data_IF_813801922606
#
_entry.id   IF_813801922606
#
_cell.length_a   1.000
_cell.length_b   1.000
_cell.length_c   1.000
_cell.angle_alpha   90.00
_cell.angle_beta   90.00
_cell.angle_gamma   90.00
#
_symmetry.space_group_name_H-M   'P 1'
#
loop_
_entity.id
_entity.type
_entity.pdbx_description
1 polymer ?
#
# COMPACT_ATOMS: atom_id res chain seq x y z
N UNK A 1 -31.17 -4.99 8.09
CA UNK A 1 -30.13 -3.06 8.17
C UNK A 1 -29.11 -3.91 8.77
N UNK A 2 -28.00 -4.63 7.90
CA UNK A 2 -27.00 -5.65 8.62
C UNK A 2 -26.03 -4.00 8.82
N UNK A 3 -25.62 -4.38 10.36
CA UNK A 3 -25.02 -2.83 10.81
C UNK A 3 -23.96 -2.94 10.51
N UNK A 4 -23.15 -1.59 10.17
CA UNK A 4 -22.03 -1.40 9.94
C UNK A 4 -21.04 -2.15 10.82
N UNK A 5 -19.82 -2.77 10.48
CA UNK A 5 -18.65 -3.81 11.33
C UNK A 5 -17.74 -2.73 11.28
N UNK A 6 -17.58 -2.38 11.98
CA UNK A 6 -15.70 -1.20 12.37
C UNK A 6 -14.89 -2.61 12.91
N UNK A 7 -15.22 -3.80 12.85
CA UNK A 7 -13.84 -4.66 13.41
C UNK A 7 -12.58 -4.43 12.22
N UNK A 8 -12.85 -3.68 10.70
CA UNK A 8 -11.21 -4.07 10.52
C UNK A 8 -10.69 -2.89 10.94
N UNK A 9 -11.26 -1.81 11.64
CA UNK A 9 -10.57 -0.80 12.75
C UNK A 9 -9.60 -1.02 14.10
N UNK A 10 -9.86 -2.47 14.40
CA UNK A 10 -9.65 -3.30 15.74
C UNK A 10 -8.03 -3.15 15.83
N UNK A 11 -7.25 -3.19 14.32
CA UNK A 11 -5.98 -3.32 14.75
C UNK A 11 -5.41 -1.83 15.02
N UNK A 12 -6.36 -0.34 14.79
CA UNK A 12 -5.63 0.56 15.77
C UNK A 12 -5.24 0.69 16.73
N UNK A 13 -6.11 -0.12 17.87
CA UNK A 13 -6.18 0.18 19.19
C UNK A 13 -5.21 -1.14 19.72
N UNK A 14 -4.87 -1.68 18.70
CA UNK A 14 -4.05 -3.10 19.48
C UNK A 14 -2.35 -2.97 19.53
N UNK A 15 -1.50 -3.69 20.78
CA UNK A 15 -0.68 -3.21 21.08
C UNK A 15 0.69 -3.18 20.21
N UNK A 16 0.24 -4.15 18.78
CA UNK A 16 1.15 -3.77 17.23
C UNK A 16 0.75 -3.31 16.56
N UNK A 17 0.08 -2.16 16.97
CA UNK A 17 -0.51 -1.18 15.89
C UNK A 17 -0.04 -1.03 14.44
N UNK A 18 1.51 -0.45 15.10
CA UNK A 18 2.30 -0.45 14.26
C UNK A 18 3.08 -1.38 12.93
N UNK A 19 2.86 -2.53 13.51
CA UNK A 19 2.93 -3.78 12.37
C UNK A 19 1.59 -4.09 12.07
N UNK A 20 0.38 -4.38 12.33
CA UNK A 20 -0.13 -4.17 11.50
C UNK A 20 -0.91 -3.19 10.45
N UNK A 21 -0.42 -1.89 10.69
CA UNK A 21 -0.67 -0.52 9.83
C UNK A 21 0.78 -0.97 8.19
N UNK A 22 1.95 -1.64 8.83
CA UNK A 22 2.88 -1.89 7.78
C UNK A 22 2.36 -3.07 6.71
N UNK A 23 1.61 -3.40 7.45
CA UNK A 23 1.01 -4.94 6.46
C UNK A 23 0.23 -5.09 6.10
N UNK A 24 -1.16 -4.05 6.42
CA UNK A 24 -2.21 -3.39 5.52
C UNK A 24 -1.33 -2.64 4.65
N UNK A 25 -0.76 -1.64 4.45
CA UNK A 25 -0.16 -0.70 3.65
C UNK A 25 0.35 -1.50 2.56
N UNK A 26 1.38 -2.52 2.94
CA UNK A 26 2.10 -3.82 1.75
C UNK A 26 0.90 -4.10 0.86
N UNK A 27 -0.26 -4.67 1.51
CA UNK A 27 -1.30 -5.08 0.37
C UNK A 27 -2.20 -3.95 -0.28
N UNK A 28 -2.49 -2.67 -0.01
CA UNK A 28 -2.73 -1.66 -0.54
C UNK A 28 -1.52 -1.28 -1.92
N UNK A 29 -0.36 -1.04 -1.63
CA UNK A 29 0.73 -1.38 -2.53
C UNK A 29 0.85 -2.52 -3.71
N UNK A 30 0.96 -3.65 -2.87
CA UNK A 30 0.54 -4.54 -3.79
C UNK A 30 -0.81 -4.33 -4.74
N UNK A 31 -1.74 -4.16 -4.69
CA UNK A 31 -3.01 -4.24 -5.17
C UNK A 31 -3.11 -3.39 -6.02
N UNK A 32 -2.53 -1.93 -5.91
CA UNK A 32 -1.85 -0.35 -6.72
C UNK A 32 -0.98 -1.07 -7.92
N UNK A 33 -0.60 -2.44 -8.01
CA UNK A 33 0.28 -3.01 -9.24
C UNK A 33 -0.32 -4.04 -9.27
N UNK A 34 -1.38 -4.37 -9.70
CA UNK A 34 -2.16 -5.56 -9.74
C UNK A 34 -1.83 -7.02 -9.35
N UNK A 35 -1.29 -6.91 -8.33
CA UNK A 35 -0.88 -8.16 -7.35
C UNK A 35 -1.81 -8.02 -6.55
N UNK A 36 -2.98 -9.42 -6.58
CA UNK A 36 -4.34 -9.90 -5.89
C UNK A 36 -3.84 -10.38 -4.62
N UNK A 37 -3.27 -11.42 -4.48
CA UNK A 37 -2.65 -12.15 -2.86
C UNK A 37 -1.12 -12.37 -2.92
N UNK A 38 -0.67 -12.01 -1.38
CA UNK A 38 0.59 -11.93 -0.97
C UNK A 38 0.24 -12.85 0.60
N UNK A 39 2.01 -13.61 -0.03
CA UNK A 39 2.36 -14.74 0.81
C UNK A 39 2.65 -14.24 2.05
N UNK A 40 3.05 -14.99 3.02
CA UNK A 40 3.87 -14.39 4.12
C UNK A 40 5.64 -14.01 3.78
N UNK A 41 6.38 -14.75 3.28
CA UNK A 41 7.31 -14.34 2.88
C UNK A 41 7.16 -12.63 1.83
N UNK A 42 6.37 -12.21 0.99
CA UNK A 42 5.83 -11.48 0.14
C UNK A 42 6.17 -10.18 1.19
N UNK A 43 5.00 -10.14 2.09
CA UNK A 43 5.03 -9.14 3.26
C UNK A 43 6.63 -8.94 3.97
N UNK A 44 7.18 -10.11 4.44
CA UNK A 44 8.08 -10.07 4.80
C UNK A 44 9.33 -9.09 3.91
N UNK A 45 9.27 -9.38 2.98
CA UNK A 45 10.51 -8.62 1.83
C UNK A 45 9.90 -7.43 1.51
N UNK A 46 8.65 -6.97 1.68
CA UNK A 46 8.29 -5.40 1.52
C UNK A 46 8.32 -4.75 3.03
N UNK A 47 8.64 -5.04 4.40
CA UNK A 47 8.29 -4.50 5.42
C UNK A 47 9.39 -5.24 6.47
N UNK A 48 10.15 -5.99 5.69
CA UNK A 48 10.99 -6.68 6.87
C UNK A 48 10.31 -7.25 8.10
N UNK A 49 11.24 -7.51 9.20
CA UNK A 49 11.03 -7.76 10.49
C UNK A 49 10.85 -9.48 10.55
N UNK A 50 10.59 -10.20 11.89
CA UNK A 50 10.60 -11.57 12.13
C UNK A 50 9.29 -11.92 11.19
N UNK A 51 9.41 -13.12 10.62
CA UNK A 51 8.31 -13.71 9.91
C UNK A 51 7.41 -14.50 10.54
N UNK A 52 7.49 -15.23 11.96
CA UNK A 52 6.60 -15.87 13.08
C UNK A 52 5.65 -14.66 13.28
N UNK A 53 5.92 -13.20 13.65
CA UNK A 53 5.33 -12.33 14.02
C UNK A 53 4.39 -11.37 13.22
N UNK A 54 4.87 -11.68 12.06
CA UNK A 54 4.17 -11.27 10.55
C UNK A 54 3.08 -12.37 10.49
N UNK A 55 3.32 -13.47 10.40
CA UNK A 55 2.47 -14.76 10.73
C UNK A 55 1.40 -14.77 11.09
N UNK A 56 1.32 -14.41 12.79
CA UNK A 56 0.74 -14.32 13.54
C UNK A 56 -0.27 -12.65 13.30
N UNK A 57 0.29 -11.82 13.23
CA UNK A 57 -0.48 -10.28 12.52
C UNK A 57 -1.15 -10.75 11.59
N UNK A 58 -0.99 -11.33 9.97
CA UNK A 58 -1.89 -11.88 9.17
C UNK A 58 -2.78 -12.45 9.51
N UNK A 59 -3.37 -13.52 10.91
CA UNK A 59 -3.83 -14.05 11.43
C UNK A 59 -4.90 -13.55 11.94
N UNK A 60 -4.47 -12.51 12.63
CA UNK A 60 -5.45 -11.35 13.52
C UNK A 60 -6.00 -10.34 12.39
N UNK A 61 -5.28 -10.21 11.64
CA UNK A 61 -5.98 -9.08 10.40
C UNK A 61 -7.40 -9.83 9.26
N UNK A 62 -7.23 -11.07 9.04
CA UNK A 62 -8.30 -12.17 9.18
C UNK A 62 -9.08 -11.88 9.93
N UNK A 63 -9.06 -12.48 10.99
CA UNK A 63 -10.09 -12.25 12.57
C UNK A 63 -11.17 -10.96 12.08
N UNK A 64 -10.58 -10.01 12.15
CA UNK A 64 -10.79 -8.17 11.64
C UNK A 64 -11.23 -8.31 10.67
N UNK A 65 -11.17 -9.50 9.65
CA UNK A 65 -11.90 -9.18 8.30
C UNK A 65 -11.24 -8.10 7.64
N UNK A 66 -9.96 -8.25 7.46
CA UNK A 66 -9.24 -6.90 6.90
C UNK A 66 -8.20 -8.01 5.66
N UNK A 67 -8.26 -8.96 5.81
CA UNK A 67 -7.67 -9.79 5.07
C UNK A 67 -8.75 -10.98 5.01
N UNK A 68 -8.51 -11.65 3.59
CA UNK A 68 -8.86 -13.27 3.56
C UNK A 68 -7.82 -13.98 3.40
N UNK A 69 -7.55 -15.14 4.08
CA UNK A 69 -6.58 -16.66 3.94
C UNK A 69 -7.27 -17.43 3.01
N UNK A 70 -6.42 -17.83 1.64
CA UNK A 70 -7.03 -19.12 1.12
C UNK A 70 -6.04 -20.25 0.99
N UNK A 71 -6.04 -21.44 0.93
CA UNK A 71 -4.56 -22.28 0.83
C UNK A 71 -4.38 -22.66 -0.37
N UNK A 72 -2.91 -22.02 -0.25
CA UNK A 72 -1.95 -22.08 -1.19
C UNK A 72 -1.37 -23.55 -1.87
N UNK A 73 -2.33 -23.97 -3.12
CA UNK A 73 -2.86 -25.25 -3.37
C UNK A 73 -1.51 -25.10 -4.80
N UNK A 74 -0.52 -24.12 -4.88
CA UNK A 74 0.84 -23.75 -6.20
C UNK A 74 2.08 -24.39 -5.87
N UNK A 75 2.21 -24.93 -4.48
CA UNK A 75 3.76 -25.06 -4.62
C UNK A 75 3.38 -26.37 -3.92
N UNK A 76 3.32 -27.60 -4.47
CA UNK A 76 3.53 -29.09 -3.80
C UNK A 76 4.38 -29.78 -4.74
N UNK A 77 5.49 -29.47 -4.02
CA UNK A 77 7.00 -30.13 -4.66
C UNK A 77 7.55 -31.68 -3.74
N UNK A 78 7.06 -31.62 -2.67
CA UNK A 78 6.76 -32.83 -1.78
C UNK A 78 5.72 -32.98 -0.41
N UNK A 79 5.74 -34.04 0.07
CA UNK A 79 4.31 -34.52 0.95
C UNK A 79 4.34 -33.61 2.20
N UNK A 80 5.83 -33.38 2.55
CA UNK A 80 6.26 -32.23 3.72
C UNK A 80 6.05 -31.17 3.63
N UNK A 81 6.22 -30.72 2.54
CA UNK A 81 5.33 -28.93 2.09
C UNK A 81 4.05 -28.83 2.13
N UNK A 82 3.46 -30.27 2.08
CA UNK A 82 1.66 -30.33 2.03
C UNK A 82 1.01 -29.89 3.45
N UNK A 83 2.24 -30.19 4.57
CA UNK A 83 1.76 -30.24 5.85
C UNK A 83 2.20 -29.17 6.41
N UNK A 84 2.81 -28.50 5.99
CA UNK A 84 2.67 -26.70 6.32
C UNK A 84 1.44 -26.02 5.42
N UNK A 85 1.03 -25.60 6.78
CA UNK A 85 -0.27 -24.51 6.21
C UNK A 85 0.28 -23.27 5.60
N UNK A 86 0.33 -23.44 3.79
CA UNK A 86 0.83 -22.01 3.48
C UNK A 86 -0.60 -21.44 2.87
N UNK A 87 -0.37 -20.17 3.33
CA UNK A 87 -1.95 -19.33 3.04
C UNK A 87 -1.31 -17.99 2.40
N UNK A 88 -2.33 -17.92 0.92
CA UNK A 88 -2.67 -16.91 0.10
C UNK A 88 -3.21 -15.97 1.06
N UNK A 89 -2.92 -14.36 1.17
CA UNK A 89 -3.82 -13.12 1.54
C UNK A 89 -4.11 -12.78 0.67
N UNK A 90 -5.31 -11.87 0.76
CA UNK A 90 -6.19 -11.39 -0.03
C UNK A 90 -6.66 -9.99 0.70
N UNK A 91 -6.30 -8.54 0.33
CA UNK A 91 -7.36 -7.23 0.68
C UNK A 91 -8.85 -7.85 0.98
N UNK A 92 -9.65 -7.64 1.69
CA UNK A 92 -10.99 -7.92 1.61
C UNK A 92 -11.24 -6.20 0.81
N UNK A 93 -12.79 -6.32 0.85
CA UNK A 93 -13.69 -4.77 0.59
C UNK A 93 -13.74 -4.18 1.50
N UNK A 94 -13.81 -4.98 2.95
CA UNK A 94 -13.50 -4.17 4.14
C UNK A 94 -12.44 -3.44 4.63
N UNK A 95 -11.54 -4.21 4.49
CA UNK A 95 -9.74 -3.64 4.74
C UNK A 95 -9.65 -2.66 3.99
N UNK A 96 -10.23 -2.55 2.66
CA UNK A 96 -9.83 -1.46 1.59
C UNK A 96 -10.47 -0.51 2.27
N UNK A 97 -11.90 0.14 1.87
CA UNK A 97 -12.67 0.87 2.78
C UNK A 97 -11.75 1.23 4.27
N UNK A 98 -11.51 0.29 5.22
CA UNK A 98 -10.59 1.07 6.13
C UNK A 98 -9.23 2.10 5.80
N UNK A 99 -8.68 1.48 4.69
CA UNK A 99 -7.28 1.65 4.35
C UNK A 99 -8.10 3.21 3.91
N UNK A 100 -8.53 3.28 2.95
CA UNK A 100 -8.95 4.49 2.24
C UNK A 100 -9.80 5.89 3.07
N UNK A 101 -10.19 5.34 4.18
CA UNK A 101 -10.44 6.15 5.99
C UNK A 101 -9.56 6.79 6.08
N UNK A 102 -8.71 5.47 6.57
CA UNK A 102 -7.37 6.35 7.28
C UNK A 102 -6.32 7.01 6.25
N UNK A 103 -6.07 7.11 5.07
CA UNK A 103 -5.99 7.82 4.13
C UNK A 103 -6.60 8.99 4.06
N UNK A 104 -7.67 9.45 4.07
CA UNK A 104 -8.61 10.53 3.92
C UNK A 104 -7.98 11.17 5.55
N UNK A 105 -8.06 10.40 6.50
CA UNK A 105 -8.00 11.09 8.12
C UNK A 105 -5.97 11.26 8.04
N UNK A 106 -5.55 10.70 7.46
CA UNK A 106 -3.84 11.68 7.20
C UNK A 106 -4.02 12.64 6.81
N UNK A 107 -4.43 12.67 5.29
CA UNK A 107 -4.61 14.03 4.45
C UNK A 107 -5.47 14.71 5.63
N UNK A 108 -6.65 14.85 5.93
CA UNK A 108 -6.88 15.97 7.00
C UNK A 108 -6.23 16.15 8.14
N UNK A 109 -5.77 15.23 8.79
CA UNK A 109 -4.54 15.97 10.17
C UNK A 109 -3.54 16.28 9.72
N UNK A 110 -3.20 16.42 7.98
CA UNK A 110 -1.87 17.92 7.71
C UNK A 110 -0.41 16.53 8.19
N UNK A 111 -0.82 15.52 8.43
CA UNK A 111 0.40 14.21 8.29
C UNK A 111 0.99 14.62 6.84
N UNK A 112 1.31 15.47 6.08
CA UNK A 112 1.74 15.92 5.18
C UNK A 112 3.12 15.69 5.00
N UNK A 113 3.72 16.30 5.67
CA UNK A 113 5.40 15.59 5.83
C UNK A 113 5.77 14.33 5.64
N UNK A 114 5.67 13.31 5.99
CA UNK A 114 5.20 12.20 5.67
C UNK A 114 4.96 11.45 3.97
N UNK A 115 3.74 11.92 3.39
CA UNK A 115 3.09 12.04 2.35
C UNK A 115 4.26 12.75 1.35
N UNK A 116 4.48 13.67 1.60
CA UNK A 116 5.51 14.75 0.98
C UNK A 116 6.95 13.88 0.70
N UNK A 117 7.37 13.34 1.59
CA UNK A 117 8.58 12.70 1.18
C UNK A 117 8.38 11.44 0.56
N UNK A 118 7.20 10.63 0.48
CA UNK A 118 6.51 9.61 -1.05
C UNK A 118 6.34 10.40 -1.96
N UNK A 119 5.82 12.14 -2.10
CA UNK A 119 5.27 12.52 -3.73
C UNK A 119 6.70 13.06 -4.10
N UNK A 120 8.07 13.73 -3.62
CA UNK A 120 8.78 13.70 -3.80
C UNK A 120 10.00 12.53 -4.40
N UNK A 121 9.50 11.38 -3.61
CA UNK A 121 10.14 10.24 -4.59
C UNK A 121 9.48 10.13 -5.98
N UNK A 122 8.03 10.09 -5.55
CA UNK A 122 7.06 9.77 -7.38
C UNK A 122 7.77 10.77 -8.11
N UNK A 123 7.82 12.04 -7.63
CA UNK A 123 8.10 13.30 -8.74
C UNK A 123 9.82 13.25 -9.49
N UNK A 124 10.51 12.24 -8.32
CA UNK A 124 11.55 11.89 -8.59
C UNK A 124 11.71 10.91 -10.39
N UNK A 125 10.67 9.72 -9.90
CA UNK A 125 10.68 8.62 -10.28
C UNK A 125 10.48 8.87 -11.82
N UNK A 126 9.03 9.65 -11.67
CA UNK A 126 8.45 10.11 -13.21
C UNK A 126 9.37 11.38 -13.87
N UNK A 127 10.23 12.15 -12.86
CA UNK A 127 11.67 13.03 -14.05
C UNK A 127 12.42 12.24 -14.69
N UNK A 128 12.90 10.93 -13.98
CA UNK A 128 13.63 9.65 -14.73
C UNK A 128 12.99 9.61 -15.67
N UNK A 129 11.99 9.18 -16.17
CA UNK A 129 11.01 8.76 -17.21
C UNK A 129 11.11 9.46 -18.17
N UNK A 130 10.54 10.93 -17.90
CA UNK A 130 11.17 11.86 -18.91
C UNK A 130 12.19 12.19 -19.44
N UNK A 131 13.65 11.86 -18.37
CA UNK A 131 14.62 12.41 -18.82
C UNK A 131 14.62 10.91 -20.15
N UNK A 132 14.38 9.54 -19.86
CA UNK A 132 14.19 8.64 -20.60
C UNK A 132 14.15 8.90 -21.72
N UNK A 133 12.88 9.24 -21.67
CA UNK A 133 11.85 9.57 -23.20
C UNK A 133 12.84 10.66 -23.77
N UNK A 134 13.57 11.59 -23.28
CA UNK A 134 13.88 12.16 -23.87
C UNK A 134 15.36 12.44 -24.58
N UNK A 135 16.09 11.14 -24.19
CA UNK A 135 17.40 10.53 -24.87
C UNK A 135 16.83 9.84 -25.82
N UNK A 136 15.27 9.73 -26.60
CA UNK A 136 14.99 8.73 -27.50
C UNK A 136 15.10 9.57 -29.06
N UNK A 137 15.54 9.34 -29.86
CA UNK A 137 15.81 9.89 -31.20
C UNK A 137 14.37 9.81 -31.99
N UNK A 138 12.71 9.40 -31.67
CA UNK A 138 11.76 9.87 -32.17
C UNK A 138 11.13 9.32 -30.66
N UNK A 139 10.91 10.66 -29.30
CA UNK A 139 9.88 10.16 -28.32
C UNK A 139 8.08 10.44 -28.69
N UNK A 140 7.12 9.38 -28.77
CA UNK A 140 6.54 9.81 -29.06
C UNK A 140 5.73 11.41 -28.29
N UNK A 141 4.82 12.02 -28.74
CA UNK A 141 4.78 13.53 -28.27
C UNK A 141 3.50 13.30 -27.15
N UNK A 142 2.46 12.30 -27.31
CA UNK A 142 1.43 12.35 -27.13
C UNK A 142 1.82 11.83 -25.31
N UNK A 143 2.88 10.84 -25.43
CA UNK A 143 3.10 10.33 -23.94
C UNK A 143 4.23 11.23 -23.38
N UNK A 144 4.84 12.53 -24.04
CA UNK A 144 5.76 12.84 -23.37
C UNK A 144 4.94 14.28 -23.01
N UNK A 145 3.82 14.54 -23.50
CA UNK A 145 2.72 15.35 -23.10
C UNK A 145 2.10 15.12 -22.01
N UNK A 146 1.80 14.19 -22.18
CA UNK A 146 0.96 13.31 -20.70
C UNK A 146 1.93 13.24 -19.41
N UNK A 147 2.90 12.58 -19.70
CA UNK A 147 3.84 12.36 -18.23
C UNK A 147 4.44 13.83 -18.31
N UNK A 148 4.26 15.54 -18.90
CA UNK A 148 4.55 16.26 -18.33
C UNK A 148 3.53 17.15 -17.74
N UNK A 149 2.35 16.83 -18.47
CA UNK A 149 0.96 17.18 -17.50
C UNK A 149 1.03 16.14 -16.35
N UNK A 150 1.41 15.56 -15.76
CA UNK A 150 0.93 14.40 -14.49
C UNK A 150 2.36 14.91 -13.91
N UNK A 151 3.28 15.72 -13.99
CA UNK A 151 4.33 15.93 -13.24
C UNK A 151 3.83 17.23 -12.82
N UNK A 152 3.15 18.10 -13.77
CA UNK A 152 3.32 19.65 -13.32
C UNK A 152 2.17 19.19 -11.97
N UNK A 153 0.77 18.27 -12.54
CA UNK A 153 -0.16 18.26 -11.31
C UNK A 153 0.37 17.63 -9.99
N UNK A 154 1.54 16.85 -10.05
CA UNK A 154 2.09 16.46 -8.90
C UNK A 154 3.04 17.60 -8.35
N UNK A 155 3.56 18.98 -8.74
CA UNK A 155 3.87 20.12 -8.71
C UNK A 155 3.31 20.68 -7.87
N UNK A 156 1.80 20.87 -8.69
CA UNK A 156 0.86 21.83 -8.33
C UNK A 156 0.44 21.11 -6.89
N UNK A 157 -0.02 19.90 -6.98
CA UNK A 157 -0.15 19.14 -5.49
C UNK A 157 0.57 19.34 -4.74
N UNK A 158 1.82 19.40 -4.61
CA UNK A 158 3.31 19.44 -3.49
C UNK A 158 3.10 21.20 -2.84
N UNK A 159 3.16 22.07 -4.19
CA UNK A 159 2.96 23.62 -3.55
C UNK A 159 1.49 23.71 -3.11
N UNK A 160 0.39 23.56 -3.45
CA UNK A 160 -1.19 23.90 -2.91
C UNK A 160 -0.94 22.90 -1.11
N UNK A 161 -0.29 22.04 -1.21
CA UNK A 161 -0.15 21.39 0.27
C UNK A 161 1.04 21.89 1.23
N UNK A 162 1.72 22.24 0.39
CA UNK A 162 2.65 23.20 1.36
C UNK A 162 2.49 24.48 2.00
N UNK A 163 1.79 25.19 0.89
CA UNK A 163 0.59 26.62 1.13
C UNK A 163 -0.35 26.33 2.28
N UNK A 164 -0.84 25.26 2.27
CA UNK A 164 -1.99 24.74 3.37
C UNK A 164 -1.39 24.71 4.71
N UNK A 165 0.22 23.50 4.81
CA UNK A 165 0.45 23.62 5.71
C UNK A 165 1.39 24.79 6.24
N UNK A 166 1.85 25.84 5.79
CA UNK A 166 2.35 27.11 5.71
C UNK A 166 1.08 28.22 6.40
N UNK A 167 -0.06 27.62 5.79
CA UNK A 167 -1.32 28.43 6.87
C UNK A 167 -1.49 28.17 7.72
N UNK A 168 -1.46 26.72 8.27
CA UNK A 168 -1.72 25.96 9.92
C UNK A 168 -0.69 26.36 10.86
N UNK A 169 0.54 27.19 10.61
CA UNK A 169 1.69 27.10 11.35
C UNK A 169 1.03 28.23 12.14
#
# INVERSE_FOLDING_TARGET
MTGVDFRPFAHLSAPNAELYRRIMGSFVQAKRRFIVHLRPEDVHESIGGDVPAIVDALSRLVEWGNLRADPDTSRVTTVEDFHRARFLYQLTHAGEAAEQALASYDEALGRRGALQAVALTDIATQLRVLLEMAQQDDPDPAKMHLSLRSLVDRFTDLADNAQAFMSSL
#
